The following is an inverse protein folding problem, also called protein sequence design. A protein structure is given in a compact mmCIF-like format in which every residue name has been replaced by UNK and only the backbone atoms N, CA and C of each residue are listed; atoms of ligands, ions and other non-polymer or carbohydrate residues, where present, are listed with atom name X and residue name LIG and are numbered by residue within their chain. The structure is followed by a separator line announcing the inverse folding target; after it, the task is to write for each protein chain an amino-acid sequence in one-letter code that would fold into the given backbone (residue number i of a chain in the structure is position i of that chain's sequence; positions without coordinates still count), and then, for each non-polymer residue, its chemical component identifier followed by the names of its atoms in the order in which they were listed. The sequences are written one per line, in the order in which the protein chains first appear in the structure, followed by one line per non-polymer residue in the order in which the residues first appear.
data_IF_691739172218
#
_entry.id   IF_691739172218
#
_cell.length_a   1.000
_cell.length_b   1.000
_cell.length_c   1.000
_cell.angle_alpha   90.00
_cell.angle_beta   90.00
_cell.angle_gamma   90.00
#
_symmetry.space_group_name_H-M   'P 1'
#
loop_
_entity.id
_entity.type
_entity.pdbx_description
1 polymer ?
#
# COMPACT_ATOMS: atom_id res chain seq x y z
N UNK A 1 13.63 -17.64 0.94
CA UNK A 1 11.73 -17.45 1.45
C UNK A 1 11.10 -18.14 2.07
N UNK A 2 10.86 -18.12 3.26
CA UNK A 2 9.74 -19.25 3.84
C UNK A 2 8.21 -19.19 3.05
N UNK A 3 7.37 -19.93 2.93
CA UNK A 3 5.71 -19.62 1.99
C UNK A 3 5.16 -18.95 3.10
N UNK A 4 5.64 -18.84 4.91
CA UNK A 4 4.50 -18.02 5.82
C UNK A 4 5.11 -16.61 5.57
N UNK A 5 6.64 -16.29 5.45
CA UNK A 5 6.41 -15.00 4.83
C UNK A 5 6.26 -14.64 3.70
N UNK A 6 5.99 -15.13 2.38
CA UNK A 6 4.93 -15.02 1.75
C UNK A 6 3.93 -15.25 1.66
N UNK A 7 3.07 -15.41 1.97
CA UNK A 7 1.52 -15.52 2.94
C UNK A 7 1.28 -14.28 3.21
N UNK A 8 2.43 -13.90 4.55
CA UNK A 8 2.01 -12.74 5.30
C UNK A 8 2.65 -11.56 4.39
N UNK A 9 3.25 -11.73 3.14
CA UNK A 9 3.22 -10.75 2.67
C UNK A 9 1.83 -10.47 1.79
N UNK A 10 1.43 -11.38 1.19
CA UNK A 10 0.36 -11.47 0.19
C UNK A 10 -0.62 -10.79 1.10
N UNK A 11 -0.73 -11.39 2.31
CA UNK A 11 -1.96 -10.58 2.87
C UNK A 11 -1.52 -9.32 3.12
N UNK A 12 -0.25 -8.54 3.34
CA UNK A 12 0.15 -6.93 3.62
C UNK A 12 -0.38 -6.28 2.67
N UNK A 13 0.02 -7.21 1.39
CA UNK A 13 -0.16 -6.63 -0.01
C UNK A 13 -1.59 -6.36 -0.54
N UNK A 14 -2.72 -7.36 -0.12
CA UNK A 14 -3.81 -7.02 -0.28
C UNK A 14 -4.53 -5.67 0.86
N UNK A 15 -4.04 -6.40 1.88
CA UNK A 15 -4.40 -4.90 2.75
C UNK A 15 -3.87 -3.50 2.06
N UNK A 16 -2.51 -3.41 1.80
CA UNK A 16 -2.32 -2.47 1.35
C UNK A 16 -3.29 -1.73 0.19
N UNK A 17 -3.62 -3.16 -0.84
CA UNK A 17 -4.30 -2.39 -1.79
C UNK A 17 -5.75 -1.69 -1.59
N UNK A 18 -6.38 -2.56 -0.37
CA UNK A 18 -7.63 -2.48 -0.06
C UNK A 18 -7.06 -0.38 0.43
N UNK A 19 -6.43 -0.37 1.24
CA UNK A 19 -6.14 0.75 2.13
C UNK A 19 -5.90 2.01 0.66
N UNK A 20 -5.17 1.60 -0.01
CA UNK A 20 -4.78 2.82 -1.32
C UNK A 20 -6.00 3.07 -1.89
N UNK A 21 -6.98 1.88 -2.10
CA UNK A 21 -8.42 1.97 -2.69
C UNK A 21 -9.47 2.60 -2.19
N UNK A 22 -9.61 2.69 -0.78
CA UNK A 22 -10.11 3.17 -0.28
C UNK A 22 -10.03 4.61 0.58
N UNK A 23 -8.84 4.87 0.48
CA UNK A 23 -8.27 6.50 0.19
C UNK A 23 -8.18 7.40 -0.71
N UNK A 24 -8.38 6.57 -2.16
CA UNK A 24 -8.46 7.07 -3.20
C UNK A 24 -10.22 7.45 -3.51
N UNK A 25 -10.66 6.52 -2.49
CA UNK A 25 -12.38 6.97 -2.68
C UNK A 25 -12.62 7.85 -1.83
N UNK A 26 -11.90 7.84 -0.80
CA UNK A 26 -12.00 8.80 0.60
C UNK A 26 -11.21 10.53 -0.26
N UNK A 27 -10.48 10.17 -1.19
CA UNK A 27 -10.01 11.66 -2.12
C UNK A 27 -10.60 11.93 -2.29
N UNK A 28 -11.74 11.45 -3.32
CA UNK A 28 -12.49 11.72 -4.32
C UNK A 28 -14.22 12.45 -3.23
N UNK A 29 -14.29 11.94 -1.71
CA UNK A 29 -15.47 12.27 -1.23
C UNK A 29 -15.23 13.05 0.04
N UNK A 30 -13.85 13.24 0.05
CA UNK A 30 -13.30 14.28 1.16
C UNK A 30 -12.54 15.52 0.69
N UNK A 31 -13.49 16.62 0.94
CA UNK A 31 -12.62 18.16 0.50
C UNK A 31 -11.75 18.35 1.37
N UNK A 32 -11.11 18.10 2.14
CA UNK A 32 -9.93 17.69 2.99
C UNK A 32 -8.42 17.81 2.41
N UNK A 33 -8.12 18.48 2.52
CA UNK A 33 -6.87 18.81 1.77
C UNK A 33 -5.83 18.05 2.24
N UNK A 34 -5.61 17.98 3.56
CA UNK A 34 -4.61 17.35 4.83
C UNK A 34 -4.37 15.87 4.57
N UNK A 35 -5.95 15.31 4.17
CA UNK A 35 -6.50 13.97 3.95
C UNK A 35 -5.97 13.38 2.52
N UNK A 36 -5.73 14.40 1.17
CA UNK A 36 -5.28 14.00 0.44
C UNK A 36 -3.72 14.12 0.53
N UNK A 37 -3.18 14.91 1.01
CA UNK A 37 -2.02 14.56 1.08
C UNK A 37 -1.52 13.22 1.88
N UNK A 38 -2.24 12.98 2.89
CA UNK A 38 -1.69 11.53 3.62
C UNK A 38 -2.09 10.21 3.01
N UNK A 39 -3.40 10.79 2.02
CA UNK A 39 -3.56 9.50 0.91
C UNK A 39 -2.26 9.76 0.01
N UNK A 40 -2.10 10.30 -0.60
CA UNK A 40 -0.63 10.38 -1.31
C UNK A 40 0.27 10.33 -1.05
N UNK A 41 0.98 10.73 0.22
CA UNK A 41 2.20 10.20 0.76
C UNK A 41 2.18 8.60 1.55
N UNK A 42 1.02 7.97 1.44
CA UNK A 42 0.32 6.64 2.13
C UNK A 42 0.98 5.56 0.83
N UNK A 43 0.03 6.01 -0.64
CA UNK A 43 0.18 5.47 -1.70
C UNK A 43 1.82 5.33 -2.40
N UNK A 44 2.38 6.29 -1.99
CA UNK A 44 3.91 6.85 -2.77
C UNK A 44 4.68 5.11 -1.47
N UNK A 45 4.46 5.38 -0.52
CA UNK A 45 5.23 4.70 0.73
C UNK A 45 5.22 3.36 0.52
N UNK A 46 3.56 2.71 -0.22
CA UNK A 46 3.47 1.65 -0.60
C UNK A 46 3.63 0.91 -1.55
N UNK A 47 3.93 1.94 -2.72
CA UNK A 47 4.52 1.45 -3.75
C UNK A 47 5.85 1.49 -3.39
N UNK A 48 6.43 2.12 -2.80
CA UNK A 48 8.06 2.11 -1.82
C UNK A 48 7.91 0.41 -1.28
N UNK A 49 7.27 0.48 -0.39
CA UNK A 49 7.43 -1.19 0.23
C UNK A 49 7.49 -2.43 -0.98
N UNK A 50 6.08 -2.01 -1.71
CA UNK A 50 6.25 -3.32 -3.24
C UNK A 50 7.36 -3.71 -3.87
N UNK A 51 8.05 -2.64 -4.04
CA UNK A 51 8.85 -2.51 -5.02
C UNK A 51 10.01 -3.21 -4.15
N UNK A 52 10.29 -3.06 -3.05
CA UNK A 52 11.26 -3.36 -2.74
C UNK A 52 11.23 -4.71 -1.52
N UNK A 53 9.54 -5.19 -1.53
CA UNK A 53 8.95 -6.59 -1.65
C UNK A 53 9.50 -7.38 -2.10
N UNK A 54 9.42 -6.64 -3.91
CA UNK A 54 9.08 -7.98 -5.19
C UNK A 54 11.21 -7.72 -5.25
N UNK A 55 11.94 -7.08 -4.87
CA UNK A 55 13.07 -6.86 -4.66
C UNK A 55 13.77 -8.21 -3.56
N UNK A 56 13.15 -7.96 -3.02
CA UNK A 56 13.31 -9.00 -1.46
C UNK A 56 12.89 -10.42 -2.02
N UNK A 57 12.28 -10.82 -2.58
CA UNK A 57 11.30 -12.00 -3.18
C UNK A 57 12.21 -12.54 -4.47
N UNK A 58 12.97 -11.65 -5.48
CA UNK A 58 13.22 -11.65 -6.48
C UNK A 58 15.21 -12.17 -6.61
N UNK A 59 15.70 -11.68 -5.48
CA UNK A 59 16.72 -12.30 -4.66
C UNK A 59 17.14 -13.49 -3.69
#
# INVERSE_FOLDING_TARGET
MTTRELGYLSDTLKNEQIIIKKYQEYGNVVQDQQLKTVCNDMIRKHQEHYTQLVQQLNS
#
